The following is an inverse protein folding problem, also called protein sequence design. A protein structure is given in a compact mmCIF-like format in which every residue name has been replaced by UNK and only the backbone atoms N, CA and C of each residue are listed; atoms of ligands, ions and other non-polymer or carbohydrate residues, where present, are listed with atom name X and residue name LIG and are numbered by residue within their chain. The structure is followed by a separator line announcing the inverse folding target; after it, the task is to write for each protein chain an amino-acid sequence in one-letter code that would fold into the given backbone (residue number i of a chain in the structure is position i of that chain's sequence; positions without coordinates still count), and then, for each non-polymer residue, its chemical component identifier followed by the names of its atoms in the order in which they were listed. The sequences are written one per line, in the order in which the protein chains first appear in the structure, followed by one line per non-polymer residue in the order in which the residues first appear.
data_IF_122646674441
#
_entry.id   IF_122646674441
#
_cell.length_a   1.000
_cell.length_b   1.000
_cell.length_c   1.000
_cell.angle_alpha   90.00
_cell.angle_beta   90.00
_cell.angle_gamma   90.00
#
_symmetry.space_group_name_H-M   'P 1'
#
loop_
_entity.id
_entity.type
_entity.pdbx_description
1 polymer ?
#
# COMPACT_ATOMS: atom_id res chain seq x y z
N UNK A 1 -27.64 -20.81 -3.31
CA UNK A 1 -27.82 -19.80 -4.54
C UNK A 1 -26.76 -19.49 -4.71
N UNK A 2 -26.70 -19.46 -6.49
CA UNK A 2 -25.42 -20.15 -7.16
C UNK A 2 -24.42 -19.29 -7.12
N UNK A 3 -22.82 -18.77 -7.07
CA UNK A 3 -21.80 -18.00 -7.09
C UNK A 3 -22.24 -17.00 -8.59
N UNK A 4 -22.73 -17.62 -9.40
CA UNK A 4 -23.27 -16.69 -10.36
C UNK A 4 -24.05 -15.51 -10.09
N UNK A 5 -25.07 -15.43 -9.05
CA UNK A 5 -26.06 -14.53 -8.68
C UNK A 5 -25.08 -13.26 -7.75
N UNK A 6 -23.98 -13.80 -7.00
CA UNK A 6 -23.25 -12.77 -6.45
C UNK A 6 -22.39 -12.24 -6.86
N UNK A 7 -21.74 -12.72 -8.16
CA UNK A 7 -20.84 -11.65 -9.19
C UNK A 7 -21.92 -11.15 -9.59
N UNK A 8 -22.85 -11.47 -10.45
CA UNK A 8 -24.03 -10.43 -10.67
C UNK A 8 -24.50 -9.13 -10.23
N UNK A 9 -24.49 -9.12 -8.96
CA UNK A 9 -24.84 -8.04 -8.07
C UNK A 9 -23.68 -7.26 -7.71
N UNK A 10 -22.24 -7.52 -7.66
CA UNK A 10 -21.27 -6.67 -7.48
C UNK A 10 -20.88 -7.20 -5.98
N UNK A 11 -21.37 -8.18 -5.58
CA UNK A 11 -21.11 -8.82 -3.88
C UNK A 11 -19.71 -9.34 -4.22
N UNK A 12 -18.95 -9.06 -3.95
CA UNK A 12 -17.93 -10.20 -4.12
C UNK A 12 -17.50 -10.40 -2.63
N UNK A 13 -17.22 -11.46 -2.59
CA UNK A 13 -17.13 -12.27 -0.89
C UNK A 13 -16.24 -11.41 -0.49
N UNK A 14 -16.11 -11.53 0.78
CA UNK A 14 -15.19 -10.49 1.83
C UNK A 14 -13.76 -11.91 1.51
N UNK A 15 -13.96 -12.40 1.36
CA UNK A 15 -12.73 -13.58 1.21
C UNK A 15 -11.90 -13.08 -0.29
N UNK A 16 -12.80 -12.80 -0.89
CA UNK A 16 -12.40 -12.06 -2.15
C UNK A 16 -11.58 -10.91 -2.29
N UNK A 17 -12.62 -10.12 -1.82
CA UNK A 17 -11.28 -9.17 -1.26
C UNK A 17 -10.38 -9.08 -1.29
N UNK A 18 -10.19 -9.61 0.27
CA UNK A 18 -8.98 -9.63 0.93
C UNK A 18 -7.92 -10.06 0.54
N UNK A 19 -8.37 -11.24 -0.55
CA UNK A 19 -7.42 -12.24 -1.72
C UNK A 19 -6.46 -10.79 -2.79
N UNK A 20 -7.82 -10.19 -2.72
CA UNK A 20 -7.29 -8.33 -3.94
C UNK A 20 -6.66 -7.66 -3.14
N UNK A 21 -6.31 -7.40 -1.94
CA UNK A 21 -5.95 -6.49 -1.17
C UNK A 21 -4.43 -6.95 -0.92
N UNK A 22 -4.70 -8.41 -0.49
CA UNK A 22 -3.57 -8.96 -0.71
C UNK A 22 -2.25 -8.88 -1.75
N UNK A 23 -3.40 -9.23 -3.12
CA UNK A 23 -2.54 -9.22 -3.71
C UNK A 23 -1.68 -7.72 -4.68
N UNK A 24 -2.79 -7.04 -4.17
CA UNK A 24 -2.44 -5.43 -4.55
C UNK A 24 -1.17 -5.35 -3.74
N UNK A 25 -0.98 -5.26 -2.54
CA UNK A 25 0.04 -5.03 -1.92
C UNK A 25 0.91 -5.80 -2.01
N UNK A 26 1.29 -7.17 -2.76
CA UNK A 26 2.30 -7.67 -3.08
C UNK A 26 2.72 -7.36 -4.25
N UNK A 27 2.13 -6.78 -5.26
CA UNK A 27 2.05 -5.48 -6.47
C UNK A 27 3.22 -4.76 -5.89
N UNK A 28 2.60 -3.64 -4.77
CA UNK A 28 3.12 -2.80 -4.90
C UNK A 28 4.76 -2.75 -4.27
N UNK A 29 4.82 -4.08 -3.45
CA UNK A 29 6.23 -4.14 -2.72
C UNK A 29 6.97 -4.61 -3.14
N UNK A 30 6.80 -5.63 -4.80
CA UNK A 30 7.50 -5.66 -5.95
C UNK A 30 7.88 -4.11 -6.63
N UNK A 31 7.06 -3.48 -6.42
CA UNK A 31 7.22 -2.18 -7.39
C UNK A 31 8.44 -1.25 -6.67
N UNK A 32 7.92 -1.17 -5.03
CA UNK A 32 9.28 -0.58 -4.43
C UNK A 32 10.50 -1.50 -4.62
N UNK A 33 10.82 -2.79 -4.53
CA UNK A 33 12.34 -3.31 -4.79
C UNK A 33 12.43 -3.07 -5.92
N UNK A 34 11.82 -2.57 -7.32
CA UNK A 34 12.18 -2.36 -8.44
C UNK A 34 12.62 -0.91 -8.41
N UNK A 35 12.09 0.14 -7.35
CA UNK A 35 12.55 1.28 -7.74
C UNK A 35 13.28 1.75 -6.79
N UNK A 36 14.01 0.96 -5.90
CA UNK A 36 15.21 0.62 -4.53
C UNK A 36 16.30 0.23 -5.61
N UNK A 37 16.51 -0.75 -6.26
CA UNK A 37 17.40 -1.36 -7.40
C UNK A 37 17.85 0.20 -8.20
N UNK A 38 16.42 0.37 -8.72
CA UNK A 38 16.83 1.43 -9.53
C UNK A 38 17.93 2.62 -9.37
N UNK A 39 17.38 2.99 -7.86
CA UNK A 39 17.87 4.22 -7.16
C UNK A 39 19.12 3.92 -6.53
N UNK A 40 19.32 2.81 -5.98
CA UNK A 40 21.11 2.01 -5.97
C UNK A 40 21.85 2.32 -6.75
N UNK A 41 21.27 2.04 -8.17
CA UNK A 41 21.91 1.73 -9.84
C UNK A 41 22.60 3.10 -10.01
N UNK A 42 21.77 4.26 -10.03
CA UNK A 42 21.86 5.64 -10.06
C UNK A 42 22.45 6.57 -8.95
N UNK A 43 23.15 5.93 -7.79
CA UNK A 43 23.36 6.38 -6.37
C UNK A 43 24.96 6.13 -6.72
N UNK A 44 25.17 4.59 -7.33
CA UNK A 44 26.37 3.94 -7.63
C UNK A 44 26.96 5.25 -8.71
N UNK A 45 26.47 5.51 -9.70
CA UNK A 45 26.69 6.21 -10.57
C UNK A 45 27.09 7.57 -10.23
N UNK A 46 26.23 8.49 -9.19
CA UNK A 46 26.66 9.74 -8.74
C UNK A 46 27.87 9.41 -8.41
N UNK A 47 28.42 8.25 -7.36
CA UNK A 47 29.37 8.22 -6.39
C UNK A 47 30.91 8.04 -7.47
N UNK A 48 30.64 7.20 -8.69
CA UNK A 48 32.02 7.45 -9.53
C UNK A 48 32.11 8.96 -10.02
N UNK A 49 31.26 9.57 -10.49
CA UNK A 49 30.55 10.98 -10.79
C UNK A 49 31.24 11.64 -9.87
N UNK A 50 31.25 11.70 -8.80
CA UNK A 50 31.91 12.57 -7.10
C UNK A 50 33.40 12.13 -7.05
N UNK A 51 33.84 10.69 -7.33
CA UNK A 51 35.14 10.73 -7.16
C UNK A 51 36.06 10.95 -8.59
N UNK A 52 35.52 11.30 -9.51
CA UNK A 52 36.27 12.00 -10.75
C UNK A 52 36.08 13.59 -10.31
N UNK A 53 34.78 14.29 -10.13
CA UNK A 53 35.10 15.51 -9.42
C UNK A 53 35.78 15.69 -8.71
N UNK A 54 36.28 14.96 -8.10
CA UNK A 54 37.15 14.86 -6.52
C UNK A 54 38.49 14.86 -7.23
N UNK A 55 39.07 13.83 -7.88
CA UNK A 55 40.49 14.00 -8.68
C UNK A 55 40.88 15.57 -9.36
N UNK A 56 39.55 15.96 -10.07
CA UNK A 56 39.72 17.07 -10.71
C UNK A 56 40.16 18.12 -9.75
N UNK A 57 39.68 18.18 -8.76
CA UNK A 57 39.67 19.20 -7.69
C UNK A 57 38.51 20.29 -7.41
N UNK A 58 37.67 19.89 -8.24
CA UNK A 58 36.68 21.07 -8.46
C UNK A 58 35.75 20.36 -7.20
N UNK A 59 35.58 21.48 -5.93
CA UNK A 59 34.83 20.85 -4.95
C UNK A 59 33.45 21.70 -4.70
N UNK A 60 32.84 22.83 -6.01
CA UNK A 60 31.55 22.56 -6.41
C UNK A 60 30.59 21.68 -6.49
N UNK A 61 31.12 21.20 -7.91
CA UNK A 61 30.59 19.95 -8.11
C UNK A 61 30.55 18.78 -6.90
N UNK A 62 31.88 18.45 -6.12
CA UNK A 62 31.57 17.59 -5.19
C UNK A 62 30.86 17.50 -4.45
N UNK A 63 30.22 19.07 -3.79
CA UNK A 63 29.52 19.32 -2.99
C UNK A 63 28.30 19.47 -3.26
N UNK A 64 27.77 19.63 -4.28
CA UNK A 64 26.08 19.31 -4.97
C UNK A 64 26.29 17.79 -5.07
N UNK A 65 26.85 17.24 -5.62
CA UNK A 65 27.04 15.43 -5.69
C UNK A 65 26.59 14.68 -4.42
N UNK A 66 27.69 14.93 -3.44
CA UNK A 66 27.91 14.76 -1.95
C UNK A 66 26.13 14.87 -1.40
N UNK A 67 25.41 16.23 -1.80
CA UNK A 67 23.94 16.52 -1.09
C UNK A 67 22.98 15.64 -1.70
N UNK A 68 23.52 15.04 -3.36
CA UNK A 68 22.32 14.54 -3.80
C UNK A 68 22.46 12.94 -3.39
N UNK A 69 23.43 12.15 -2.61
CA UNK A 69 23.84 10.84 -2.65
C UNK A 69 23.28 10.89 -1.32
N UNK A 70 23.06 11.94 -0.33
CA UNK A 70 22.74 11.96 1.14
C UNK A 70 21.00 11.89 1.02
N UNK A 71 20.21 13.03 0.33
CA UNK A 71 18.93 13.07 -0.70
C UNK A 71 18.51 11.59 -0.98
N UNK A 72 19.11 10.95 -1.73
CA UNK A 72 19.01 9.58 -2.67
C UNK A 72 18.90 8.75 -1.28
N UNK A 73 20.08 8.77 -0.17
CA UNK A 73 19.54 7.52 1.03
C UNK A 73 18.23 7.42 1.70
N UNK A 74 18.06 9.01 1.73
CA UNK A 74 16.39 9.25 2.59
C UNK A 74 15.51 8.79 2.06
N UNK A 75 15.77 8.97 0.68
CA UNK A 75 14.51 7.95 -0.34
C UNK A 75 14.43 6.71 -0.27
N UNK A 76 15.50 6.06 -0.06
CA UNK A 76 15.70 4.54 -0.27
C UNK A 76 15.58 4.33 1.08
N UNK A 77 15.74 4.77 2.33
CA UNK A 77 15.16 4.73 3.89
C UNK A 77 13.42 5.07 3.84
N UNK A 78 13.01 6.12 3.22
CA UNK A 78 11.47 6.30 3.18
C UNK A 78 10.72 4.99 2.40
N UNK A 79 11.39 4.52 1.43
CA UNK A 79 10.84 3.42 0.87
C UNK A 79 10.95 1.92 1.31
N UNK A 80 11.93 1.78 2.29
CA UNK A 80 11.83 0.59 3.17
C UNK A 80 11.34 0.62 3.94
N UNK A 81 10.99 1.72 5.10
CA UNK A 81 9.94 1.89 5.88
C UNK A 81 8.32 1.56 5.43
N UNK A 82 7.96 2.48 4.00
CA UNK A 82 7.12 1.96 3.20
C UNK A 82 6.74 0.54 3.16
N UNK A 83 7.75 -0.22 2.70
CA UNK A 83 7.38 -2.29 2.43
C UNK A 83 7.32 -2.38 3.75
N UNK A 84 8.07 -1.87 4.87
CA UNK A 84 7.63 -2.96 6.28
C UNK A 84 6.09 -2.56 6.64
N UNK A 85 5.78 -1.47 6.48
CA UNK A 85 4.38 -1.36 6.69
C UNK A 85 3.28 -1.74 5.85
N UNK A 86 3.73 -1.81 4.38
CA UNK A 86 2.75 -2.58 3.48
C UNK A 86 2.91 -4.17 4.42
N UNK A 87 4.02 -5.05 4.55
CA UNK A 87 4.33 -6.14 4.70
C UNK A 87 2.84 -6.06 6.25
N UNK A 88 3.08 -5.28 7.05
CA UNK A 88 2.36 -5.47 8.72
C UNK A 88 1.00 -5.04 7.98
N UNK A 89 0.21 -4.39 6.77
CA UNK A 89 -1.15 -4.32 6.62
C UNK A 89 -1.26 -6.01 5.55
N UNK A 90 -0.35 -6.98 5.26
CA UNK A 90 -0.42 -7.62 4.41
C UNK A 90 -0.87 -9.14 5.68
N UNK A 91 -0.06 -8.90 6.41
CA UNK A 91 0.06 -9.86 7.47
C UNK A 91 -1.85 -9.82 8.54
N UNK A 92 -1.71 -8.30 8.94
CA UNK A 92 -3.31 -8.00 9.17
C UNK A 92 -4.27 -8.72 8.86
N UNK A 93 -4.53 -7.98 6.87
CA UNK A 93 -5.08 -8.86 6.51
C UNK A 93 -5.04 -10.57 6.40
N UNK A 94 -4.19 -11.04 6.06
CA UNK A 94 -4.14 -12.66 6.51
C UNK A 94 -5.01 -13.07 7.52
N UNK A 95 -4.51 -12.18 8.84
CA UNK A 95 -5.20 -12.26 9.97
C UNK A 95 -6.94 -12.45 10.28
N UNK A 96 -6.79 -11.26 9.34
CA UNK A 96 -8.53 -10.84 8.99
C UNK A 96 -9.30 -12.23 8.03
N UNK A 97 -8.91 -12.62 6.96
CA UNK A 97 -8.79 -13.76 6.49
C UNK A 97 -9.17 -15.07 7.21
N UNK A 98 -8.35 -15.70 8.47
CA UNK A 98 -8.43 -16.41 9.00
C UNK A 98 -9.72 -16.09 10.19
N UNK A 99 -9.77 -15.02 10.55
CA UNK A 99 -10.92 -14.80 11.82
C UNK A 99 -12.82 -14.81 10.60
N UNK A 100 -12.68 -14.39 9.44
CA UNK A 100 -13.51 -14.38 8.28
C UNK A 100 -13.87 -15.76 8.42
N UNK A 101 -12.60 -16.87 8.26
CA UNK A 101 -13.40 -18.21 8.79
C UNK A 101 -14.09 -19.21 9.71
N UNK A 102 -13.30 -18.38 10.25
CA UNK A 102 -13.99 -19.00 12.09
C UNK A 102 -15.60 -18.29 12.36
N UNK A 103 -15.35 -16.92 12.02
CA UNK A 103 -16.48 -16.13 12.65
C UNK A 103 -17.72 -15.82 11.33
N UNK A 104 -17.62 -16.09 10.45
CA UNK A 104 -18.16 -15.66 9.31
C UNK A 104 -18.13 -14.27 8.76
N UNK A 105 -17.45 -13.22 9.79
CA UNK A 105 -17.51 -11.79 9.27
C UNK A 105 -16.22 -11.04 9.55
N UNK A 106 -16.22 -10.02 8.66
CA UNK A 106 -14.90 -9.53 8.65
C UNK A 106 -14.97 -8.24 9.72
N UNK A 107 -14.18 -8.05 10.79
CA UNK A 107 -14.06 -7.09 11.63
C UNK A 107 -13.39 -5.69 11.42
N UNK A 108 -13.37 -4.79 11.88
CA UNK A 108 -13.07 -3.70 11.87
C UNK A 108 -11.65 -3.74 12.55
N UNK A 109 -10.47 -3.74 11.78
CA UNK A 109 -9.56 -3.53 12.21
C UNK A 109 -8.77 -2.27 12.45
N UNK A 110 -9.08 -1.35 13.30
CA UNK A 110 -8.05 0.13 13.62
C UNK A 110 -6.75 -0.28 13.49
N UNK A 111 -5.79 -1.52 13.54
CA UNK A 111 -4.82 -1.36 13.58
C UNK A 111 -4.56 -1.12 11.91
N UNK A 112 -5.64 -1.66 10.73
CA UNK A 112 -4.94 -1.99 9.44
C UNK A 112 -5.61 -0.35 8.73
N UNK A 113 -6.59 0.21 9.76
CA UNK A 113 -6.44 1.49 9.55
C UNK A 113 -5.59 2.70 9.80
N UNK A 114 -4.66 2.26 10.88
CA UNK A 114 -3.80 3.28 11.15
C UNK A 114 -2.52 3.36 10.08
N UNK A 115 -2.19 1.59 10.02
CA UNK A 115 -0.93 1.44 8.75
C UNK A 115 -1.70 1.89 7.81
N UNK A 116 -2.46 2.12 6.96
CA UNK A 116 -2.99 2.42 5.65
C UNK A 116 -3.26 4.02 5.55
N UNK A 117 -3.75 4.36 6.79
CA UNK A 117 -3.60 6.62 6.50
C UNK A 117 -2.48 6.50 6.71
N UNK A 118 -0.87 5.83 7.39
CA UNK A 118 0.50 6.45 7.08
C UNK A 118 0.72 6.69 5.53
N UNK A 119 0.21 4.91 5.26
CA UNK A 119 0.48 4.77 3.76
C UNK A 119 -0.01 5.69 2.67
N UNK A 120 -1.30 6.06 2.82
CA UNK A 120 -2.16 7.27 2.19
C UNK A 120 -1.07 8.90 1.61
N UNK A 121 -0.48 8.68 2.97
CA UNK A 121 0.45 9.70 2.76
C UNK A 121 1.57 9.85 2.35
N UNK A 122 2.04 8.58 1.60
CA UNK A 122 3.35 8.28 0.57
C UNK A 122 2.76 8.44 -0.46
N UNK A 123 3.57 9.16 -1.47
CA UNK A 123 3.38 9.78 -2.56
C UNK A 123 3.25 8.78 -3.50
N UNK A 124 4.31 7.65 -3.14
CA UNK A 124 4.81 6.34 -4.09
C UNK A 124 3.67 5.57 -4.04
N UNK A 125 2.17 5.29 -3.22
CA UNK A 125 1.70 4.46 -3.07
C UNK A 125 -0.15 5.01 -2.47
N UNK A 126 -0.11 5.98 -2.43
CA UNK A 126 -1.01 6.90 -2.47
C UNK A 126 -2.65 6.93 -3.02
N UNK A 127 -2.56 6.49 -4.17
CA UNK A 127 -3.42 6.10 -5.15
C UNK A 127 -4.64 4.74 -4.60
N UNK A 128 -3.39 4.02 -4.64
CA UNK A 128 -3.80 2.57 -4.77
C UNK A 128 -4.42 2.49 -3.04
N UNK A 129 -3.92 3.07 -1.67
CA UNK A 129 -3.65 3.04 -0.08
C UNK A 129 -5.32 3.47 -0.17
N UNK A 130 -5.56 4.75 -1.02
CA UNK A 130 -6.69 5.39 -0.49
C UNK A 130 -8.10 4.76 -1.44
N UNK A 131 -7.85 3.96 -2.43
CA UNK A 131 -8.56 3.12 -3.22
C UNK A 131 -9.02 1.73 -1.97
N UNK A 132 -7.40 0.92 -1.68
CA UNK A 132 -8.13 -0.01 -0.76
C UNK A 132 -8.67 0.39 0.88
N UNK A 133 -8.47 1.91 1.21
CA UNK A 133 -8.88 2.61 2.64
C UNK A 133 -10.95 1.97 2.00
N UNK A 134 -11.20 2.46 0.72
CA UNK A 134 -12.33 3.39 0.21
C UNK A 134 -13.25 1.56 0.52
N UNK A 135 -12.40 0.88 -0.28
CA UNK A 135 -12.71 -0.54 -0.86
C UNK A 135 -13.40 -1.31 0.71
N UNK A 136 -12.38 -0.93 1.92
CA UNK A 136 -12.22 -1.72 2.84
C UNK A 136 -13.34 -1.27 4.11
N UNK A 137 -13.67 0.32 3.97
CA UNK A 137 -14.97 0.76 4.56
C UNK A 137 -16.25 0.35 3.81
N UNK A 138 -16.47 -0.05 2.49
CA UNK A 138 -17.54 -0.81 1.83
C UNK A 138 -18.14 -2.34 2.69
N UNK A 139 -17.10 -2.95 3.00
CA UNK A 139 -17.24 -4.45 3.32
C UNK A 139 -17.63 -4.22 4.67
N UNK A 140 -17.25 -3.47 5.20
CA UNK A 140 -17.52 -3.40 7.04
C UNK A 140 -18.64 -2.67 7.79
N UNK A 141 -19.02 -2.18 6.75
CA UNK A 141 -20.53 -1.07 6.99
C UNK A 141 -21.65 -2.10 6.81
N UNK A 142 -21.85 -2.37 7.96
CA UNK A 142 -23.15 -2.96 8.49
C UNK A 142 -23.96 -2.73 7.30
N UNK A 143 -25.11 -3.88 6.69
CA UNK A 143 -26.23 -3.48 5.86
C UNK A 143 -27.14 -2.77 6.31
N UNK A 144 -27.39 -2.74 7.49
CA UNK A 144 -28.31 -2.30 9.15
C UNK A 144 -28.37 -0.34 8.13
N UNK A 145 -27.18 0.22 7.72
CA UNK A 145 -27.99 1.41 7.63
C UNK A 145 -27.95 1.54 5.81
N UNK A 146 -27.92 0.83 5.20
CA UNK A 146 -28.20 0.38 3.44
C UNK A 146 -29.83 0.43 3.48
N UNK A 147 -30.37 -0.30 4.53
CA UNK A 147 -32.08 -0.25 4.84
C UNK A 147 -32.73 0.40 5.36
N UNK A 148 -32.41 1.42 5.91
CA UNK A 148 -33.61 2.64 6.26
C UNK A 148 -34.83 3.66 5.63
N UNK A 149 -34.11 3.23 3.85
CA UNK A 149 -34.95 3.78 3.11
C UNK A 149 -36.33 2.59 2.14
N UNK A 150 -35.63 1.56 2.91
CA UNK A 150 -36.74 0.29 1.77
C UNK A 150 -37.42 -0.29 2.47
N UNK A 151 -37.96 -0.41 3.63
CA UNK A 151 -38.80 -0.37 4.04
C UNK A 151 -40.26 0.71 4.47
N UNK A 152 -40.46 1.83 3.59
CA UNK A 152 -41.32 2.51 3.65
C UNK A 152 -41.40 2.47 2.09
N UNK A 153 -41.19 1.39 1.43
CA UNK A 153 -42.36 1.01 0.20
C UNK A 153 -43.03 -0.46 -0.09
N UNK A 154 -43.54 -0.86 1.32
CA UNK A 154 -44.27 -1.48 1.23
C UNK A 154 -45.20 -1.29 2.38
N UNK A 155 -46.21 -0.46 1.89
CA UNK A 155 -47.69 -0.22 2.16
C UNK A 155 -48.35 0.17 0.68
#
# INVERSE_FOLDING_TARGET
MSAFIKNMLGIQSPEEQVKKWRQSIRAQERQMDRQIRTIQVEETKVKRSLQLAAKKGDKAVCKTLAKEIVRTRKVIQRLHTSKAQLNSVSMQLGHQLATLKVAGSLQKSTEIMKVVNRLVKLPEISAQMQEMSREMMKVVRPLFIRWPIASWIRN
#
